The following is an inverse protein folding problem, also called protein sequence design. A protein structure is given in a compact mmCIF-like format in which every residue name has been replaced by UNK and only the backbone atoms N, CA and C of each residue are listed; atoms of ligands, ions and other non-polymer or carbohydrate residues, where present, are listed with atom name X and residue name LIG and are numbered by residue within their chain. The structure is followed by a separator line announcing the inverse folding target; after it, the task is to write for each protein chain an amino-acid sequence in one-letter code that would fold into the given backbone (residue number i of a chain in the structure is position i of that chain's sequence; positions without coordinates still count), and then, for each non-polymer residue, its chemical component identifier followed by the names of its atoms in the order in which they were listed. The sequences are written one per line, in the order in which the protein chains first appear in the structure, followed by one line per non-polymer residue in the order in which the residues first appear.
data_IF_703895546446
#
_entry.id   IF_703895546446
#
_cell.length_a   1.000
_cell.length_b   1.000
_cell.length_c   1.000
_cell.angle_alpha   90.00
_cell.angle_beta   90.00
_cell.angle_gamma   90.00
#
_symmetry.space_group_name_H-M   'P 1'
#
loop_
_entity.id
_entity.type
_entity.pdbx_description
1 polymer ?
#
# COMPACT_ATOMS: atom_id res chain seq x y z
N UNK A 1 -1.88 35.74 22.36
CA UNK A 1 -1.85 35.01 21.13
C UNK A 1 -1.16 34.01 20.43
N UNK A 2 -0.87 32.86 20.50
CA UNK A 2 -0.61 32.15 20.00
C UNK A 2 0.67 32.86 18.57
N UNK A 3 1.39 32.43 18.21
CA UNK A 3 2.05 33.02 17.34
C UNK A 3 1.24 32.24 15.73
N UNK A 4 1.43 33.07 14.54
CA UNK A 4 0.63 32.89 13.48
C UNK A 4 1.41 31.65 12.90
N UNK A 5 0.84 30.36 12.62
CA UNK A 5 1.49 28.50 12.28
C UNK A 5 1.92 29.47 10.82
N UNK A 6 3.46 29.17 10.74
CA UNK A 6 3.78 28.63 9.22
C UNK A 6 2.74 27.96 8.46
N UNK A 7 1.94 28.38 7.40
CA UNK A 7 1.53 27.71 6.18
C UNK A 7 2.50 26.58 6.41
N UNK A 8 1.51 25.32 6.59
CA UNK A 8 2.26 23.78 5.95
C UNK A 8 1.41 23.01 4.63
N UNK A 9 2.51 22.54 3.93
CA UNK A 9 2.03 22.08 2.84
C UNK A 9 1.38 20.68 2.80
N UNK A 10 0.51 20.76 2.12
CA UNK A 10 -0.21 19.01 2.30
C UNK A 10 0.30 18.27 1.04
N UNK A 11 -0.07 16.73 1.39
CA UNK A 11 -0.23 15.73 0.63
C UNK A 11 -1.84 15.60 0.50
N UNK A 12 -2.55 15.98 -0.86
CA UNK A 12 -4.16 15.65 -1.13
C UNK A 12 -3.96 14.64 -1.82
N UNK A 13 -4.95 13.74 -1.39
CA UNK A 13 -4.67 12.03 -2.15
C UNK A 13 -6.56 11.86 -2.09
N UNK A 14 -6.35 11.26 -3.01
CA UNK A 14 -7.61 10.30 -3.70
C UNK A 14 -7.95 9.25 -2.43
N UNK A 15 -9.18 8.50 -2.35
CA UNK A 15 -8.96 7.67 -1.36
C UNK A 15 -9.01 5.90 -2.50
N UNK A 16 -9.59 5.80 -3.25
CA UNK A 16 -9.90 4.54 -4.01
C UNK A 16 -9.26 4.54 -4.89
N UNK A 17 -8.46 3.19 -5.39
CA UNK A 17 -7.30 2.95 -6.12
C UNK A 17 -6.21 3.96 -5.67
N UNK A 18 -6.45 4.83 -4.60
CA UNK A 18 -4.93 5.21 -4.60
C UNK A 18 -4.59 4.82 -2.80
N UNK A 19 -5.49 4.80 -2.47
CA UNK A 19 -4.85 4.75 -0.58
C UNK A 19 -5.57 3.10 -0.79
N UNK A 20 -6.62 2.88 -1.04
CA UNK A 20 -7.23 1.81 -0.91
C UNK A 20 -7.49 1.33 -2.70
N UNK A 21 -7.52 -0.10 -2.58
CA UNK A 21 -8.35 -0.60 -3.07
C UNK A 21 -9.34 -0.41 -3.50
N UNK A 22 -10.18 -0.25 -5.19
CA UNK A 22 -11.57 -0.05 -5.31
C UNK A 22 -11.93 -1.06 -6.65
N UNK A 23 -11.33 -0.71 -7.67
CA UNK A 23 -11.56 -1.09 -9.08
C UNK A 23 -11.27 -2.31 -9.50
N UNK A 24 -10.73 -3.65 -8.35
CA UNK A 24 -10.20 -5.04 -8.67
C UNK A 24 -10.84 -5.82 -7.02
N UNK A 25 -11.59 -5.02 -6.65
CA UNK A 25 -12.43 -5.78 -5.16
C UNK A 25 -13.37 -7.05 -6.05
N UNK A 26 -13.79 -7.94 -5.37
CA UNK A 26 -14.90 -9.12 -5.92
C UNK A 26 -16.30 -7.88 -6.35
N UNK A 27 -16.71 -8.70 -6.81
CA UNK A 27 -18.48 -8.38 -7.01
C UNK A 27 -19.43 -8.24 -5.68
N UNK A 28 -19.31 -8.91 -4.55
CA UNK A 28 -19.71 -8.74 -3.49
C UNK A 28 -19.96 -6.85 -2.86
N UNK A 29 -18.60 -6.55 -3.32
CA UNK A 29 -18.34 -5.40 -2.77
C UNK A 29 -19.48 -4.40 -3.71
N UNK A 30 -19.90 -4.93 -4.68
CA UNK A 30 -21.03 -4.30 -5.30
C UNK A 30 -22.17 -4.55 -5.47
N UNK A 31 -22.32 -5.65 -4.75
CA UNK A 31 -23.89 -6.14 -4.50
C UNK A 31 -24.84 -4.94 -3.75
N UNK A 32 -25.96 -4.59 -4.81
CA UNK A 32 -26.77 -3.42 -4.12
C UNK A 32 -26.92 -1.92 -4.03
N UNK A 33 -25.54 -1.71 -5.21
CA UNK A 33 -24.44 -0.65 -5.32
C UNK A 33 -24.40 -0.07 -7.04
N UNK A 34 -23.55 0.79 -7.39
CA UNK A 34 -22.87 0.93 -8.88
C UNK A 34 -21.64 0.42 -8.36
N UNK A 35 -20.94 0.13 -9.48
CA UNK A 35 -19.65 -0.49 -9.14
C UNK A 35 -18.29 0.76 -9.28
N UNK A 36 -18.01 0.51 -8.25
CA UNK A 36 -16.83 1.28 -7.60
C UNK A 36 -16.99 2.41 -6.64
N UNK A 37 -19.03 2.39 -6.53
CA UNK A 37 -18.79 2.60 -5.29
C UNK A 37 -18.58 2.40 -3.62
N UNK A 38 -17.49 2.40 -3.26
CA UNK A 38 -17.23 1.50 -1.72
C UNK A 38 -17.91 2.10 -0.63
N UNK A 39 -19.29 1.14 -0.35
CA UNK A 39 -20.06 1.57 0.87
C UNK A 39 -19.67 0.45 1.82
N UNK A 40 -19.13 -0.55 1.85
CA UNK A 40 -19.15 -1.31 2.61
C UNK A 40 -17.66 -1.42 2.94
N UNK A 41 -17.88 -1.48 4.60
CA UNK A 41 -16.40 -1.26 5.38
C UNK A 41 -15.59 -2.66 5.33
N UNK A 42 -16.24 -4.20 5.08
CA UNK A 42 -15.56 -4.72 5.09
C UNK A 42 -14.68 -5.56 3.57
N UNK A 43 -14.12 -4.71 3.08
CA UNK A 43 -13.84 -4.60 1.65
C UNK A 43 -12.93 -3.35 1.40
N UNK A 44 -13.10 -2.57 2.60
CA UNK A 44 -11.87 -1.85 2.84
C UNK A 44 -10.39 -2.72 2.93
N UNK A 45 -9.61 -2.32 1.69
CA UNK A 45 -8.55 -3.22 2.01
C UNK A 45 -7.24 -2.16 1.29
N UNK A 46 -6.59 -1.87 1.70
CA UNK A 46 -5.17 -0.72 1.83
C UNK A 46 -4.89 -1.71 0.60
N UNK A 47 -3.82 -0.55 -0.70
CA UNK A 47 -3.00 -0.92 -1.17
C UNK A 47 -1.59 -0.87 -0.38
N UNK A 48 -0.41 -1.99 -1.07
CA UNK A 48 0.32 -2.48 -0.53
C UNK A 48 1.45 -1.09 -0.52
N UNK A 49 2.13 -0.87 0.58
CA UNK A 49 2.49 -0.05 0.82
C UNK A 49 2.32 1.63 1.18
N UNK A 50 1.05 1.37 1.12
CA UNK A 50 0.58 3.03 1.34
C UNK A 50 0.54 3.37 3.07
N UNK A 51 0.40 2.72 3.68
CA UNK A 51 0.93 3.17 5.24
C UNK A 51 2.25 3.63 4.84
N UNK A 52 2.95 2.83 4.45
CA UNK A 52 4.31 3.25 4.75
C UNK A 52 4.77 4.53 4.33
N UNK A 53 4.54 4.60 2.96
CA UNK A 53 4.17 6.08 2.04
C UNK A 53 3.66 7.17 2.65
N UNK A 54 2.41 7.04 3.36
CA UNK A 54 2.21 8.40 4.25
C UNK A 54 2.45 8.66 6.04
N UNK A 55 3.33 7.13 6.01
CA UNK A 55 4.18 7.59 7.43
C UNK A 55 5.20 8.43 6.96
N UNK A 56 5.83 7.86 5.87
CA UNK A 56 7.15 8.80 5.20
C UNK A 56 6.73 10.18 4.66
N UNK A 57 6.01 10.25 4.35
CA UNK A 57 4.96 11.70 3.59
C UNK A 57 4.77 12.49 5.23
N UNK A 58 4.55 12.48 6.19
CA UNK A 58 3.71 12.73 7.19
C UNK A 58 4.83 13.27 8.30
N UNK A 59 5.83 12.03 7.91
CA UNK A 59 7.49 12.59 8.77
C UNK A 59 8.56 13.85 8.00
N UNK A 60 7.82 13.54 6.91
CA UNK A 60 8.28 15.14 6.11
C UNK A 60 7.84 16.32 5.98
N UNK A 61 7.08 16.43 6.98
CA UNK A 61 6.26 17.64 7.76
C UNK A 61 4.67 18.01 6.66
N UNK A 62 4.60 16.74 5.82
CA UNK A 62 3.50 17.15 5.06
C UNK A 62 2.17 17.13 5.99
N UNK A 63 1.01 18.13 5.89
CA UNK A 63 -0.20 17.33 5.75
C UNK A 63 -1.13 16.10 5.01
N UNK A 64 -1.66 15.25 5.40
CA UNK A 64 -2.00 14.21 4.72
C UNK A 64 -4.03 14.41 5.03
N UNK A 65 -4.38 15.10 3.55
CA UNK A 65 -5.67 15.16 4.09
C UNK A 65 -6.28 14.18 2.72
N UNK A 66 -6.76 13.31 3.02
CA UNK A 66 -7.78 12.84 1.97
C UNK A 66 -8.91 13.21 1.21
N UNK A 67 -9.54 13.97 0.24
CA UNK A 67 -10.25 14.33 -1.02
C UNK A 67 -11.09 13.11 -1.43
N UNK A 68 -12.47 12.37 -1.47
CA UNK A 68 -12.91 11.77 -2.21
C UNK A 68 -14.59 11.69 -2.70
N UNK A 69 -14.39 11.34 -3.92
CA UNK A 69 -15.97 11.59 -4.72
C UNK A 69 -16.57 10.77 -3.93
N UNK A 70 -18.38 10.54 -3.77
CA UNK A 70 -18.26 9.47 -2.69
C UNK A 70 -20.23 9.24 -3.43
N UNK A 71 -20.31 9.94 -4.65
CA UNK A 71 -21.50 9.54 -5.59
C UNK A 71 -22.31 8.47 -5.19
N UNK A 72 -21.57 7.36 -4.70
CA UNK A 72 -22.92 6.41 -4.27
C UNK A 72 -24.10 6.72 -3.49
N UNK A 73 -23.72 7.98 -2.49
CA UNK A 73 -25.26 8.63 -1.84
C UNK A 73 -26.18 9.24 -2.54
N UNK A 74 -25.40 10.26 -3.85
CA UNK A 74 -26.53 10.60 -4.28
C UNK A 74 -26.97 9.74 -5.76
N UNK A 75 -26.51 8.49 -5.93
CA UNK A 75 -27.55 7.37 -6.63
C UNK A 75 -28.34 6.68 -5.67
N UNK A 76 -28.06 6.63 -4.32
CA UNK A 76 -29.31 5.77 -3.41
C UNK A 76 -28.30 4.24 -3.20
N UNK A 77 -27.05 4.37 -3.45
CA UNK A 77 -26.29 3.13 -2.82
C UNK A 77 -25.90 2.98 -1.79
N UNK A 78 -26.26 3.85 -0.38
CA UNK A 78 -25.86 4.12 0.40
C UNK A 78 -26.08 5.57 1.22
N UNK A 79 -25.38 5.92 2.33
CA UNK A 79 -25.64 7.05 3.00
C UNK A 79 -24.50 7.40 3.35
N UNK A 80 -24.53 8.51 3.87
CA UNK A 80 -22.88 9.15 4.57
C UNK A 80 -22.18 8.01 5.63
N UNK A 81 -23.45 8.26 6.46
CA UNK A 81 -22.73 6.99 7.43
C UNK A 81 -22.27 5.56 6.78
N UNK A 82 -22.37 4.85 5.83
CA UNK A 82 -22.11 4.10 5.09
C UNK A 82 -20.38 4.79 4.62
N UNK A 83 -20.13 5.23 4.24
CA UNK A 83 -18.85 6.53 3.68
C UNK A 83 -18.33 6.47 5.09
N UNK A 84 -18.66 6.62 5.92
CA UNK A 84 -18.33 7.28 7.43
C UNK A 84 -17.57 5.81 7.70
N UNK A 85 -18.22 5.02 7.96
CA UNK A 85 -17.91 3.26 8.01
C UNK A 85 -17.08 2.76 7.31
N UNK A 86 -17.13 2.94 6.30
CA UNK A 86 -15.64 2.66 5.64
C UNK A 86 -14.37 3.08 5.69
N UNK A 87 -14.44 4.73 5.58
CA UNK A 87 -13.18 5.63 5.71
C UNK A 87 -12.60 5.17 7.57
N UNK A 88 -13.56 4.72 8.61
CA UNK A 88 -13.30 4.53 9.96
C UNK A 88 -12.38 3.33 9.77
N UNK A 89 -12.96 2.23 8.58
CA UNK A 89 -12.19 0.98 8.77
C UNK A 89 -10.99 1.37 8.56
N UNK A 90 -10.93 2.13 7.07
CA UNK A 90 -9.39 2.71 6.60
C UNK A 90 -8.48 3.12 7.64
N UNK A 91 -9.28 4.28 8.68
CA UNK A 91 -8.03 4.49 9.74
C UNK A 91 -7.70 3.36 10.64
N UNK A 92 -8.68 2.65 10.85
CA UNK A 92 -7.68 1.24 11.43
C UNK A 92 -7.16 1.10 11.31
N UNK A 93 -7.13 0.31 9.56
CA UNK A 93 -6.03 -0.36 8.40
C UNK A 93 -4.53 0.63 9.03
N UNK A 94 -4.71 1.94 8.80
CA UNK A 94 -3.99 2.95 9.00
C UNK A 94 -2.96 3.06 10.23
N UNK A 95 -3.74 2.59 11.10
CA UNK A 95 -2.59 2.63 12.19
C UNK A 95 -2.82 1.68 13.19
N UNK A 96 -2.93 0.70 12.39
CA UNK A 96 -3.13 -1.13 13.15
C UNK A 96 -1.84 -1.14 13.72
N UNK A 97 -0.88 -0.82 13.74
CA UNK A 97 0.92 -1.04 14.67
C UNK A 97 1.50 0.24 15.20
N UNK A 98 0.42 0.75 15.17
CA UNK A 98 0.53 1.99 16.58
C UNK A 98 0.25 1.73 17.41
N UNK A 99 1.32 2.33 18.41
CA UNK A 99 0.95 1.39 19.61
C UNK A 99 -0.52 2.04 20.58
N UNK A 100 -1.15 2.21 21.23
CA UNK A 100 -2.28 2.32 21.49
C UNK A 100 -2.58 3.35 21.81
N UNK A 101 -3.30 4.54 20.50
CA UNK A 101 -3.08 6.08 20.31
C UNK A 101 -4.01 6.33 21.60
N UNK A 102 -3.61 7.21 22.68
CA UNK A 102 -4.72 7.54 23.32
C UNK A 102 -5.68 7.92 22.94
N UNK A 103 -6.57 8.61 23.41
CA UNK A 103 -8.47 8.85 22.92
C UNK A 103 -7.87 10.26 22.46
N UNK A 104 -6.51 11.14 22.23
CA UNK A 104 -6.28 11.86 21.36
C UNK A 104 -5.12 11.93 20.71
N UNK A 105 -4.88 10.68 20.14
CA UNK A 105 -3.46 10.78 19.72
C UNK A 105 -3.76 10.95 17.94
N UNK A 106 -2.28 11.34 17.79
CA UNK A 106 -2.48 11.63 16.14
C UNK A 106 -2.92 10.26 14.95
N UNK A 107 -3.52 10.64 14.50
CA UNK A 107 -3.74 10.21 13.03
C UNK A 107 -2.89 10.33 12.43
N UNK A 108 -2.60 9.04 11.53
CA UNK A 108 -1.86 9.23 10.50
C UNK A 108 -2.70 10.20 9.26
N UNK A 109 -3.85 10.13 8.56
CA UNK A 109 -4.04 10.84 8.12
C UNK A 109 -5.13 11.89 8.97
N UNK A 110 -4.83 13.45 8.70
CA UNK A 110 -4.95 14.75 9.24
C UNK A 110 -6.67 14.78 9.26
N UNK A 111 -7.31 14.97 7.97
CA UNK A 111 -8.69 15.29 7.87
C UNK A 111 -9.12 14.27 6.63
N UNK A 112 -10.47 14.01 6.10
CA UNK A 112 -10.97 13.04 5.56
C UNK A 112 -11.63 14.33 4.57
N UNK A 113 -12.25 14.60 3.41
CA UNK A 113 -13.26 15.31 3.06
C UNK A 113 -13.88 15.09 1.91
N UNK A 114 -15.26 14.21 2.26
CA UNK A 114 -16.20 13.25 1.27
C UNK A 114 -17.57 13.88 -0.04
N UNK A 115 -17.44 13.97 -1.03
CA UNK A 115 -18.35 14.57 -1.67
C UNK A 115 -19.30 13.67 -1.99
N UNK A 116 -20.48 13.70 -1.08
CA UNK A 116 -21.92 12.78 -1.18
C UNK A 116 -22.17 13.09 -2.99
N UNK A 117 -22.12 14.04 -3.50
CA UNK A 117 -22.83 14.58 -4.84
C UNK A 117 -22.64 13.99 -6.03
N UNK A 118 -23.74 13.93 -6.88
CA UNK A 118 -23.37 13.89 -7.90
C UNK A 118 -24.39 14.52 -9.41
N UNK A 119 -24.25 14.88 -10.36
CA UNK A 119 -25.22 15.72 -11.09
C UNK A 119 -26.50 14.84 -11.56
N UNK A 120 -25.97 13.77 -11.92
CA UNK A 120 -26.90 12.76 -12.32
C UNK A 120 -27.05 11.67 -11.31
N UNK A 121 -27.27 11.72 -9.47
CA UNK A 121 -28.02 11.18 -9.19
C UNK A 121 -29.59 11.09 -8.71
N UNK A 122 -29.81 10.50 -8.20
CA UNK A 122 -31.43 10.17 -8.24
C UNK A 122 -31.59 10.72 -6.23
N UNK A 123 -30.99 11.10 -5.68
CA UNK A 123 -31.41 11.14 -4.24
C UNK A 123 -31.28 12.79 -3.49
N UNK A 124 -32.11 12.97 -3.42
CA UNK A 124 -32.16 14.34 -2.95
C UNK A 124 -31.26 14.41 -1.21
N UNK A 125 -30.65 15.55 -0.50
CA UNK A 125 -30.47 16.40 -1.14
C UNK A 125 -29.03 16.66 -2.18
N UNK A 126 -28.49 15.48 -2.63
CA UNK A 126 -27.35 15.23 -3.03
C UNK A 126 -27.11 15.32 -4.91
N UNK A 127 -28.36 14.89 -5.34
CA UNK A 127 -28.48 14.72 -6.67
C UNK A 127 -28.39 16.39 -7.33
N UNK A 128 -27.19 16.64 -7.12
CA UNK A 128 -26.86 17.89 -8.12
C UNK A 128 -25.39 17.82 -7.97
N UNK A 129 -25.09 19.27 -9.16
CA UNK A 129 -23.39 19.98 -9.26
C UNK A 129 -23.18 20.05 -7.83
N UNK A 130 -21.72 20.38 -7.67
CA UNK A 130 -21.42 20.72 -6.38
C UNK A 130 -19.84 21.05 -6.29
N UNK A 131 -19.68 22.15 -5.35
CA UNK A 131 -18.25 22.63 -6.07
C UNK A 131 -16.62 21.75 -5.33
N UNK A 132 -17.69 20.84 -4.39
CA UNK A 132 -16.79 19.62 -4.19
C UNK A 132 -16.64 18.34 -4.24
N UNK A 133 -17.76 18.27 -5.43
CA UNK A 133 -16.78 17.65 -6.45
C UNK A 133 -16.04 17.34 -7.50
N UNK A 134 -14.98 16.38 -7.55
CA UNK A 134 -13.83 16.28 -8.15
C UNK A 134 -14.67 16.72 -9.79
N UNK A 135 -14.18 17.07 -10.32
CA UNK A 135 -12.87 17.75 -10.67
C UNK A 135 -13.00 19.48 -10.12
N UNK A 136 -14.28 20.04 -9.88
CA UNK A 136 -14.25 21.15 -8.84
C UNK A 136 -13.20 21.30 -7.60
N UNK A 137 -12.57 22.36 -7.80
CA UNK A 137 -11.62 22.20 -6.27
C UNK A 137 -12.09 22.62 -4.98
N UNK A 138 -13.28 22.53 -4.37
CA UNK A 138 -14.12 22.67 -3.34
C UNK A 138 -13.30 22.23 -1.83
N UNK A 139 -13.46 20.79 -1.97
CA UNK A 139 -12.77 20.22 -1.13
C UNK A 139 -11.33 20.65 -0.48
N UNK A 140 -10.44 20.67 -1.61
CA UNK A 140 -9.00 21.33 -1.27
C UNK A 140 -8.92 22.70 -0.69
N UNK A 141 -9.88 23.82 -1.68
CA UNK A 141 -9.83 24.69 -1.38
C UNK A 141 -10.16 24.94 0.57
N UNK A 142 -11.68 24.16 0.68
CA UNK A 142 -11.87 24.41 1.93
C UNK A 142 -10.65 23.33 3.18
N UNK A 143 -10.03 22.37 1.98
CA UNK A 143 -8.86 21.96 3.53
C UNK A 143 -8.27 23.41 3.92
N UNK A 144 -7.43 23.70 3.07
CA UNK A 144 -6.57 24.88 2.68
C UNK A 144 -6.82 26.05 3.47
N UNK A 145 -8.30 25.95 4.04
CA UNK A 145 -8.55 27.10 4.40
C UNK A 145 -8.69 27.13 6.05
N UNK A 146 -9.05 25.23 6.35
CA UNK A 146 -9.43 24.97 7.48
C UNK A 146 -8.34 24.57 8.09
N UNK A 147 -6.82 24.45 7.34
CA UNK A 147 -5.49 24.16 8.16
C UNK A 147 -4.44 24.82 7.62
N UNK A 148 -4.84 25.57 7.08
CA UNK A 148 -3.93 27.17 6.71
C UNK A 148 -2.89 26.21 6.08
N UNK A 149 -3.11 25.77 4.60
CA UNK A 149 -1.74 25.43 4.01
C UNK A 149 -1.73 25.62 3.01
N UNK A 150 -0.41 25.35 2.75
CA UNK A 150 0.88 27.04 1.25
C UNK A 150 -0.20 25.38 0.27
N UNK A 151 -0.25 25.67 -0.70
CA UNK A 151 -0.53 25.28 -1.54
C UNK A 151 -0.03 25.49 -3.01
N UNK A 152 0.99 25.95 -3.37
CA UNK A 152 2.23 26.45 -3.76
C UNK A 152 3.14 25.62 -3.65
N UNK A 153 3.10 24.51 -2.64
CA UNK A 153 4.45 23.67 -1.82
C UNK A 153 3.36 22.36 -1.61
N UNK A 154 2.05 22.15 -1.89
CA UNK A 154 1.17 21.11 -1.44
C UNK A 154 1.05 20.28 -3.22
N UNK A 155 1.38 18.76 -3.15
CA UNK A 155 0.59 17.87 -4.08
C UNK A 155 -0.64 17.53 -3.90
N UNK A 156 -0.93 16.93 -4.93
CA UNK A 156 -2.19 15.94 -5.68
C UNK A 156 -1.62 14.17 -5.66
N UNK A 157 -2.66 13.36 -5.48
CA UNK A 157 -2.22 11.89 -5.61
C UNK A 157 -3.08 11.50 -5.88
N UNK A 158 -4.03 11.25 -6.66
CA UNK A 158 -5.15 10.29 -7.18
C UNK A 158 -4.80 9.47 -8.71
N UNK A 159 -5.76 8.70 -9.16
CA UNK A 159 -5.92 7.24 -10.15
C UNK A 159 -6.63 8.15 -11.10
N UNK A 160 -7.34 9.23 -10.75
CA UNK A 160 -8.15 9.88 -12.30
C UNK A 160 -7.57 11.56 -12.71
N UNK A 161 -7.85 11.49 -14.09
CA UNK A 161 -7.57 13.09 -14.26
C UNK A 161 -8.24 13.96 -13.09
N UNK A 162 -9.40 13.73 -13.28
CA UNK A 162 -10.29 14.98 -12.38
C UNK A 162 -9.62 15.06 -10.82
N UNK A 163 -8.53 14.20 -10.18
CA UNK A 163 -7.83 14.56 -9.12
C UNK A 163 -6.96 15.50 -9.52
N UNK A 164 -6.39 15.47 -10.71
CA UNK A 164 -5.51 16.26 -10.72
C UNK A 164 -5.74 17.91 -11.11
N UNK A 165 -7.11 18.09 -11.90
CA UNK A 165 -7.90 18.81 -12.02
C UNK A 165 -8.35 19.52 -10.82
N UNK A 166 -9.13 19.08 -10.18
CA UNK A 166 -9.43 19.63 -9.14
C UNK A 166 -8.35 20.40 -8.19
N UNK A 167 -6.93 19.48 -8.17
CA UNK A 167 -5.44 20.68 -7.50
C UNK A 167 -5.13 21.51 -8.31
N UNK A 168 -4.93 21.12 -9.78
CA UNK A 168 -4.69 22.76 -10.46
C UNK A 168 -5.76 23.67 -10.59
N UNK A 169 -6.99 23.58 -10.11
CA UNK A 169 -8.13 24.44 -10.06
C UNK A 169 -7.73 25.10 -8.99
N UNK A 170 -7.54 24.56 -7.53
CA UNK A 170 -7.34 24.97 -6.66
C UNK A 170 -6.43 26.01 -6.55
N UNK A 171 -5.60 25.84 -7.08
CA UNK A 171 -3.94 26.59 -7.28
C UNK A 171 -2.57 25.32 -6.81
N UNK A 172 -2.30 24.14 -6.71
CA UNK A 172 -1.74 23.42 -6.60
C UNK A 172 -0.81 23.40 -8.10
N UNK A 173 -0.02 23.50 -8.02
CA UNK A 173 1.17 23.47 -9.15
C UNK A 173 0.64 22.67 -9.96
N UNK A 174 0.78 22.08 -11.28
CA UNK A 174 0.81 21.04 -12.11
C UNK A 174 1.64 20.30 -12.32
N UNK A 175 3.01 20.26 -11.41
CA UNK A 175 4.36 19.56 -11.49
C UNK A 175 3.97 19.12 -10.43
N UNK A 176 3.29 19.39 -9.52
CA UNK A 176 3.05 18.60 -8.08
C UNK A 176 1.75 18.21 -8.22
N UNK A 177 1.02 17.23 -9.22
CA UNK A 177 0.71 17.09 -9.41
C UNK A 177 0.54 15.36 -9.90
N UNK A 178 0.57 14.03 -9.19
CA UNK A 178 0.94 12.62 -9.76
C UNK A 178 -0.74 11.94 -9.48
N UNK A 179 -0.54 11.47 -11.18
CA UNK A 179 -1.59 10.58 -11.61
C UNK A 179 -0.80 8.85 -10.63
N UNK A 180 -1.38 8.31 -10.35
CA UNK A 180 -1.19 6.97 -10.25
C UNK A 180 -2.34 5.92 -10.35
N UNK A 181 -1.27 4.75 -10.68
CA UNK A 181 -1.79 3.64 -11.30
C UNK A 181 -1.50 2.61 -12.52
N UNK A 182 -1.97 1.47 -12.55
CA UNK A 182 -1.07 0.07 -12.94
C UNK A 182 -1.25 0.78 -15.01
N UNK A 183 -1.20 1.78 -15.48
CA UNK A 183 -1.09 2.16 -16.19
C UNK A 183 -0.62 3.54 -16.78
N UNK A 184 -0.09 4.23 -15.28
CA UNK A 184 0.35 5.61 -15.38
C UNK A 184 1.81 5.09 -14.95
N UNK A 185 2.42 6.61 -15.21
CA UNK A 185 4.28 6.54 -14.79
C UNK A 185 4.63 6.00 -13.33
N UNK A 186 3.34 6.48 -12.68
CA UNK A 186 3.44 6.23 -10.83
C UNK A 186 2.66 4.96 -10.92
N UNK A 187 2.83 3.69 -10.13
CA UNK A 187 2.08 2.79 -10.28
C UNK A 187 1.46 2.87 -8.81
N UNK A 188 1.82 3.85 -7.74
CA UNK A 188 1.21 3.48 -6.97
C UNK A 188 1.31 4.55 -5.78
N UNK A 189 0.87 4.89 -4.92
CA UNK A 189 0.74 5.85 -3.92
C UNK A 189 2.52 5.84 -3.45
N UNK A 190 3.21 4.44 -2.81
CA UNK A 190 4.59 4.45 -2.32
C UNK A 190 5.79 4.73 -3.88
N UNK A 191 4.89 4.92 -4.78
CA UNK A 191 6.25 5.59 -5.63
C UNK A 191 6.04 6.97 -5.89
N UNK A 192 4.80 7.13 -5.64
CA UNK A 192 4.33 9.03 -5.58
C UNK A 192 5.52 9.35 -4.29
N UNK A 193 5.13 8.97 -3.29
CA UNK A 193 5.85 9.69 -1.97
C UNK A 193 7.48 9.64 -2.12
N UNK A 194 8.04 8.58 -3.07
CA UNK A 194 9.24 8.41 -2.89
C UNK A 194 9.92 9.50 -3.89
N UNK A 195 8.54 9.68 -4.76
CA UNK A 195 9.44 10.83 -5.89
C UNK A 195 9.54 12.12 -5.60
N UNK A 196 7.86 12.73 -4.69
CA UNK A 196 8.16 13.71 -3.59
C UNK A 196 9.36 14.04 -2.88
N UNK A 197 9.55 12.96 -2.11
CA UNK A 197 10.80 12.65 -1.27
C UNK A 197 12.01 12.89 -2.08
N UNK A 198 11.98 12.80 -3.30
CA UNK A 198 13.14 12.59 -3.91
C UNK A 198 14.47 11.66 -3.10
N UNK A 199 13.60 10.52 -2.65
CA UNK A 199 14.62 9.18 -2.27
C UNK A 199 14.96 8.33 -3.46
N UNK A 200 16.25 8.49 -3.90
CA UNK A 200 16.64 7.63 -5.21
C UNK A 200 16.06 6.01 -4.54
N UNK A 201 15.53 5.25 -5.06
CA UNK A 201 15.47 3.92 -5.03
C UNK A 201 16.35 3.47 -5.84
N UNK A 202 17.97 3.51 -4.83
CA UNK A 202 18.75 2.13 -6.06
C UNK A 202 17.80 0.76 -5.85
N UNK A 203 17.72 0.37 -6.47
CA UNK A 203 17.13 -1.36 -6.52
C UNK A 203 17.71 -1.70 -5.68
N UNK A 204 16.89 -2.68 -4.52
CA UNK A 204 17.61 -3.49 -3.26
C UNK A 204 18.57 -4.74 -4.45
N UNK A 205 19.54 -5.09 -3.94
CA UNK A 205 20.45 -5.67 -4.83
C UNK A 205 20.21 -6.92 -4.91
N UNK A 206 19.54 -6.92 -5.63
CA UNK A 206 19.51 -8.87 -6.24
C UNK A 206 20.62 -9.97 -6.13
N UNK A 207 20.59 -10.38 -5.26
CA UNK A 207 21.41 -11.58 -4.88
C UNK A 207 20.92 -12.89 -5.74
N UNK A 208 21.42 -13.75 -6.01
CA UNK A 208 21.46 -15.22 -6.42
C UNK A 208 22.58 -16.22 -5.40
N UNK A 209 21.93 -16.52 -4.56
CA UNK A 209 22.75 -18.12 -3.60
C UNK A 209 21.83 -19.31 -3.87
N UNK A 210 23.27 -19.58 -3.70
CA UNK A 210 22.65 -21.43 -3.62
C UNK A 210 22.91 -22.07 -2.67
N UNK A 211 22.06 -23.19 -2.44
CA UNK A 211 22.09 -23.72 -1.21
C UNK A 211 22.83 -25.39 -1.96
N UNK A 212 23.94 -26.05 -2.08
CA UNK A 212 23.91 -27.26 -2.51
C UNK A 212 24.14 -28.50 -1.86
N UNK A 213 24.07 -30.02 -1.80
CA UNK A 213 24.89 -30.94 -1.64
C UNK A 213 26.34 -30.67 -1.85
N UNK A 214 27.07 -31.14 -0.38
CA UNK A 214 28.45 -30.98 -1.26
C UNK A 214 29.25 -32.42 -1.81
N UNK A 215 28.39 -33.58 -1.42
CA UNK A 215 28.83 -34.87 -2.13
C UNK A 215 27.67 -34.92 -3.67
N UNK A 216 28.58 -35.59 -4.84
CA UNK A 216 28.14 -35.23 -5.74
C UNK A 216 26.98 -36.77 -6.10
N UNK A 217 27.34 -37.25 -5.23
CA UNK A 217 25.91 -38.51 -4.88
C UNK A 217 25.33 -38.65 -4.04
N UNK A 218 25.16 -37.45 -3.68
CA UNK A 218 23.83 -37.43 -2.56
C UNK A 218 23.20 -36.87 -3.81
N UNK A 219 21.47 -37.20 -3.64
CA UNK A 219 20.81 -36.54 -4.49
C UNK A 219 19.28 -36.17 -2.96
N UNK A 220 19.73 -35.42 -2.27
CA UNK A 220 18.57 -34.77 -1.24
C UNK A 220 17.45 -34.35 -1.73
N UNK A 221 17.34 -33.97 -2.76
CA UNK A 221 16.04 -33.51 -3.42
C UNK A 221 15.78 -34.33 -4.22
N UNK A 222 15.78 -35.58 -4.85
CA UNK A 222 15.72 -36.51 -5.44
C UNK A 222 13.51 -36.64 -5.00
N UNK A 223 13.90 -37.06 -4.05
CA UNK A 223 12.27 -37.41 -3.82
C UNK A 223 11.56 -35.94 -3.82
N UNK A 224 10.35 -36.25 -4.51
CA UNK A 224 9.20 -35.37 -4.42
C UNK A 224 8.66 -34.54 -2.87
N UNK A 225 8.63 -35.14 -2.07
CA UNK A 225 7.65 -34.84 -0.86
C UNK A 225 9.09 -33.86 0.05
N UNK A 226 10.25 -34.04 0.18
CA UNK A 226 11.31 -33.51 0.41
C UNK A 226 11.44 -32.35 -0.47
N UNK A 227 11.35 -32.15 -1.66
CA UNK A 227 11.45 -31.13 -2.25
C UNK A 227 10.09 -29.78 -2.27
N UNK A 228 9.04 -30.94 -2.30
CA UNK A 228 8.40 -29.88 -2.04
C UNK A 228 7.99 -28.65 -0.74
N UNK A 229 8.68 -29.55 0.73
CA UNK A 229 8.88 -29.34 2.05
C UNK A 229 10.05 -28.04 1.77
N UNK A 230 10.96 -28.34 1.38
CA UNK A 230 12.40 -27.69 1.12
C UNK A 230 12.07 -25.92 0.24
N UNK A 231 10.89 -26.42 -0.76
CA UNK A 231 10.40 -24.76 -1.17
C UNK A 231 9.38 -24.26 -0.54
N UNK A 232 8.44 -25.03 0.23
CA UNK A 232 7.59 -24.12 1.07
C UNK A 232 8.59 -23.62 2.18
N UNK A 233 9.84 -24.25 3.06
CA UNK A 233 10.39 -23.63 4.03
C UNK A 233 11.37 -22.33 3.60
N UNK A 234 11.57 -22.48 2.15
CA UNK A 234 12.05 -20.93 1.36
C UNK A 234 10.95 -19.59 1.79
N UNK A 235 9.99 -20.44 0.92
CA UNK A 235 8.94 -19.44 0.79
C UNK A 235 8.44 -18.55 2.11
N UNK A 236 8.11 -19.63 3.30
CA UNK A 236 7.48 -19.18 4.70
C UNK A 236 8.73 -18.49 4.92
N UNK A 237 10.50 -18.03 5.17
CA UNK A 237 11.20 -17.91 5.65
C UNK A 237 11.10 -16.37 5.09
N UNK A 238 11.01 -16.63 3.97
CA UNK A 238 10.82 -15.15 3.04
C UNK A 238 9.67 -14.34 3.13
N UNK A 239 8.39 -15.15 3.64
CA UNK A 239 7.72 -14.01 3.63
C UNK A 239 7.66 -13.49 5.42
N UNK A 240 7.90 -14.62 6.12
CA UNK A 240 8.60 -14.16 7.66
C UNK A 240 9.20 -13.06 7.98
N UNK A 241 10.29 -12.81 6.87
CA UNK A 241 11.57 -11.74 6.79
C UNK A 241 10.84 -10.62 5.82
N UNK A 242 9.96 -10.18 5.78
CA UNK A 242 9.78 -9.37 4.49
C UNK A 242 10.64 -9.22 3.53
N UNK A 243 11.52 -10.63 3.24
CA UNK A 243 12.54 -10.20 1.83
C UNK A 243 11.88 -11.37 0.36
N UNK A 244 11.85 -9.91 -0.78
CA UNK A 244 10.99 -10.35 -1.80
C UNK A 244 11.89 -11.91 -2.21
N UNK A 245 11.36 -12.72 -2.47
CA UNK A 245 11.87 -14.61 -3.18
C UNK A 245 11.38 -13.91 -5.26
N UNK A 246 12.04 -13.59 -5.14
CA UNK A 246 11.72 -13.02 -6.83
C UNK A 246 12.01 -14.59 -7.75
N UNK A 247 12.85 -15.54 -7.57
CA UNK A 247 12.87 -16.57 -7.95
C UNK A 247 13.23 -18.05 -7.09
N UNK A 248 12.89 -18.73 -7.66
CA UNK A 248 13.15 -20.54 -6.80
C UNK A 248 13.65 -21.02 -7.98
N UNK A 249 14.63 -21.83 -7.94
CA UNK A 249 15.04 -22.93 -8.68
C UNK A 249 15.31 -24.22 -7.77
N UNK A 250 15.03 -25.49 -7.69
CA UNK A 250 15.42 -26.52 -7.48
C UNK A 250 15.66 -27.52 -8.64
N UNK A 251 17.24 -28.33 -7.76
CA UNK A 251 17.57 -29.76 -8.99
C UNK A 251 17.65 -30.63 -7.75
N UNK A 252 18.01 -31.83 -8.29
CA UNK A 252 17.98 -32.68 -7.34
C UNK A 252 19.17 -32.55 -6.03
N UNK A 253 20.14 -31.93 -6.26
CA UNK A 253 21.79 -31.55 -5.43
C UNK A 253 21.19 -30.16 -4.81
N UNK A 254 20.61 -29.25 -5.11
CA UNK A 254 20.83 -27.92 -4.97
C UNK A 254 18.91 -27.02 -4.88
N UNK A 255 19.20 -26.00 -4.23
CA UNK A 255 18.21 -24.89 -4.66
C UNK A 255 18.60 -23.63 -4.86
N UNK A 256 18.80 -22.72 -5.75
CA UNK A 256 18.92 -21.26 -5.82
C UNK A 256 17.82 -20.56 -6.02
N UNK A 257 17.90 -19.30 -4.89
CA UNK A 257 16.68 -18.35 -4.72
C UNK A 257 17.53 -16.88 -5.16
N UNK A 258 17.06 -16.38 -6.16
CA UNK A 258 17.23 -15.29 -5.89
C UNK A 258 16.32 -13.89 -5.64
N UNK A 259 16.91 -13.03 -4.15
CA UNK A 259 16.42 -12.37 -3.75
C UNK A 259 16.36 -11.02 -3.60
N UNK A 260 15.71 -10.07 -3.35
CA UNK A 260 15.39 -8.66 -3.18
C UNK A 260 16.46 -8.32 -1.88
N UNK A 261 17.55 -8.56 -1.53
CA UNK A 261 18.53 -8.08 -0.69
C UNK A 261 20.07 -8.54 -0.77
N UNK A 262 20.82 -7.51 -0.33
CA UNK A 262 22.46 -7.72 -0.56
C UNK A 262 22.95 -8.64 -0.35
N UNK A 263 24.26 -9.52 -1.16
CA UNK A 263 24.68 -10.73 -0.35
C UNK A 263 24.33 -11.05 0.80
N UNK A 264 24.99 -10.43 2.00
CA UNK A 264 24.80 -11.23 3.10
C UNK A 264 23.68 -11.30 3.95
N UNK A 265 22.58 -10.84 3.12
CA UNK A 265 21.42 -11.09 3.71
C UNK A 265 20.69 -12.32 2.71
N UNK A 266 21.03 -12.60 1.76
CA UNK A 266 20.94 -13.62 0.60
C UNK A 266 21.62 -14.96 1.87
N UNK A 267 23.10 -14.85 2.04
CA UNK A 267 23.36 -15.99 2.63
C UNK A 267 22.78 -16.13 3.88
N UNK A 268 22.59 -15.08 4.44
CA UNK A 268 21.82 -15.81 5.84
C UNK A 268 20.02 -16.14 5.82
N UNK A 269 19.63 -15.86 4.58
CA UNK A 269 18.45 -16.52 4.71
C UNK A 269 18.91 -18.17 3.80
N UNK A 270 19.74 -18.10 3.40
CA UNK A 270 20.18 -19.96 2.72
C UNK A 270 20.36 -20.30 4.15
N UNK A 271 21.72 -19.99 4.90
CA UNK A 271 21.64 -20.62 6.16
C UNK A 271 20.61 -21.10 6.89
N UNK A 272 19.34 -20.12 6.98
CA UNK A 272 18.54 -20.21 7.63
C UNK A 272 17.42 -21.77 7.29
N UNK A 273 17.26 -21.46 6.03
CA UNK A 273 16.80 -22.35 5.51
C UNK A 273 17.24 -23.99 5.42
N UNK A 274 18.92 -23.83 5.01
CA UNK A 274 19.49 -25.16 5.25
C UNK A 274 19.53 -25.37 7.31
N UNK A 275 19.69 -24.65 7.72
CA UNK A 275 18.87 -25.20 9.58
C UNK A 275 17.69 -25.65 9.85
N UNK A 276 16.91 -24.63 9.19
CA UNK A 276 14.99 -25.31 9.15
C UNK A 276 15.25 -27.14 8.81
N UNK A 277 15.71 -26.93 7.05
CA UNK A 277 15.46 -27.83 6.98
C UNK A 277 16.31 -29.37 7.18
N UNK A 278 17.56 -28.78 7.81
CA UNK A 278 18.63 -30.21 8.60
C UNK A 278 17.89 -30.41 9.30
N UNK A 279 17.07 -29.50 10.66
CA UNK A 279 16.19 -29.82 11.52
C UNK A 279 15.08 -30.62 11.06
N UNK A 280 14.22 -30.40 10.30
CA UNK A 280 13.37 -30.94 10.19
C UNK A 280 13.67 -32.72 9.12
N UNK A 281 14.63 -32.78 8.32
CA UNK A 281 14.82 -33.92 7.92
C UNK A 281 15.52 -34.92 8.87
N UNK A 282 16.60 -33.97 9.52
CA UNK A 282 16.99 -35.14 11.12
C UNK A 282 15.85 -36.13 11.90
N UNK A 283 15.29 -35.13 12.05
CA UNK A 283 13.56 -35.70 13.15
C UNK A 283 12.83 -36.59 12.08
N UNK A 284 12.33 -36.41 11.12
CA UNK A 284 11.77 -37.16 10.04
C UNK A 284 12.60 -39.01 9.68
N UNK A 285 14.02 -38.31 9.30
CA UNK A 285 14.46 -39.74 8.76
C UNK A 285 15.90 -39.66 9.57
N UNK A 286 16.64 -39.18 10.16
CA UNK A 286 17.36 -39.66 11.50
C UNK A 286 19.31 -39.17 11.08
N UNK A 287 18.89 -38.01 9.71
CA UNK A 287 20.09 -37.46 9.39
C UNK A 287 19.94 -36.02 8.53
N UNK A 288 20.71 -35.71 8.93
CA UNK A 288 20.48 -34.12 7.65
C UNK A 288 20.52 -33.96 6.53
N UNK A 289 19.55 -33.17 5.94
CA UNK A 289 19.93 -32.91 4.37
C UNK A 289 20.16 -32.70 3.50
N UNK A 290 21.42 -31.72 4.57
CA UNK A 290 22.69 -30.89 3.97
C UNK A 290 24.03 -31.48 5.05
N UNK A 291 24.35 -32.60 4.55
CA UNK A 291 25.65 -32.63 5.93
C UNK A 291 27.12 -31.90 5.67
N UNK A 292 27.24 -31.27 6.74
CA UNK A 292 28.51 -30.95 7.02
C UNK A 292 29.77 -31.80 6.91
N UNK A 293 30.63 -31.29 5.96
CA UNK A 293 32.15 -31.84 6.19
C UNK A 293 32.19 -33.05 7.63
N UNK A 294 32.87 -33.69 7.82
CA UNK A 294 33.17 -34.59 9.05
C UNK A 294 34.71 -33.62 9.34
#
# INVERSE_FOLDING_TARGET
MPPPSTPRPAIFLDRDDTVNRNADLPDAAWEGVKWGDLLKPEYALLIQGSRDALIALKDAGYKLIVITNQGGVARGGGTLRDVDAVNDQLRTLLNHDREPLPIFGEQLIDCWYSCPFHPTGTHSPFDQEHDWRKPNPGMITAAAREHSLDLATSYMIGDKQRDLDAAINAGVPASQTIQVGPNADCPDLAHAARTILKIDHTPKPTSTVTLRALDTHTHPLADDRTRATVESAARAIAERTGITLSNLTLTDNAITATLAIHQLGALAFMAELRRTTNTWHTHTHGSPLWPAHR
#
